data_IF_417807818907
#
_entry.id   IF_417807818907
#
_cell.length_a   1.000
_cell.length_b   1.000
_cell.length_c   1.000
_cell.angle_alpha   90.00
_cell.angle_beta   90.00
_cell.angle_gamma   90.00
#
_symmetry.space_group_name_H-M   'P 1'
#
loop_
_entity.id
_entity.type
_entity.pdbx_description
1 polymer ?
#
# COMPACT_ATOMS: atom_id res chain seq x y z
N UNK A 1 22.96 46.02 65.96
CA UNK A 1 24.56 46.30 65.69
C UNK A 1 24.80 45.95 64.81
N UNK A 2 24.71 44.29 64.28
CA UNK A 2 25.24 43.73 63.24
C UNK A 2 25.17 44.70 61.74
N UNK A 3 24.03 45.25 61.45
CA UNK A 3 23.76 45.68 60.10
C UNK A 3 24.88 47.14 60.05
N UNK A 4 24.73 47.66 61.31
CA UNK A 4 25.35 48.87 61.40
C UNK A 4 26.74 49.13 61.75
N UNK A 5 27.56 48.13 61.65
CA UNK A 5 28.76 48.02 62.15
C UNK A 5 29.62 47.29 60.49
N UNK A 6 28.25 46.57 59.62
CA UNK A 6 28.46 46.61 58.31
C UNK A 6 28.64 47.99 57.78
N UNK A 7 27.59 48.27 57.60
CA UNK A 7 27.27 50.20 56.86
C UNK A 7 28.46 50.58 57.22
N UNK A 8 29.08 50.79 58.71
CA UNK A 8 30.17 51.64 58.98
C UNK A 8 31.87 51.31 57.93
N UNK A 9 31.62 49.56 58.14
CA UNK A 9 33.09 49.05 57.58
C UNK A 9 32.82 49.30 55.74
N UNK A 10 31.31 49.84 55.28
CA UNK A 10 31.29 49.40 53.90
C UNK A 10 31.44 50.84 53.74
N UNK A 11 31.56 52.22 54.37
CA UNK A 11 31.92 53.47 54.58
C UNK A 11 32.92 54.12 54.41
N UNK A 12 33.76 53.06 55.30
CA UNK A 12 35.57 53.39 55.53
C UNK A 12 36.10 52.74 53.93
N UNK A 13 35.26 51.69 53.63
CA UNK A 13 36.59 51.17 52.76
C UNK A 13 36.00 50.69 51.61
N UNK A 14 34.85 52.17 50.99
CA UNK A 14 34.27 51.84 50.07
C UNK A 14 34.57 51.97 48.78
N UNK A 15 36.29 52.03 48.37
CA UNK A 15 36.52 51.87 47.06
C UNK A 15 36.78 50.07 46.88
N UNK A 16 37.23 49.51 48.25
CA UNK A 16 37.11 48.18 48.19
C UNK A 16 35.91 47.45 47.85
N UNK A 17 35.14 48.29 48.51
CA UNK A 17 33.83 47.26 48.12
C UNK A 17 32.95 47.58 46.70
N UNK A 18 33.36 49.05 45.58
CA UNK A 18 33.33 48.90 44.90
C UNK A 18 33.76 47.97 44.22
N UNK A 19 35.54 47.46 43.88
CA UNK A 19 36.15 46.75 43.00
C UNK A 19 36.03 45.64 43.47
N UNK A 20 35.18 45.36 44.74
CA UNK A 20 34.80 43.72 44.86
C UNK A 20 33.28 43.77 44.09
N UNK A 21 32.53 44.48 43.49
CA UNK A 21 31.42 44.20 43.64
C UNK A 21 31.35 44.63 41.88
N UNK A 22 32.44 45.20 41.47
CA UNK A 22 33.12 44.91 39.96
C UNK A 22 33.24 44.03 39.52
N UNK A 23 34.29 42.97 40.52
CA UNK A 23 34.59 41.89 40.31
C UNK A 23 33.73 40.74 40.49
N UNK A 24 32.71 40.85 41.01
CA UNK A 24 31.54 39.88 41.36
C UNK A 24 30.77 40.00 39.73
N UNK A 25 30.54 41.49 39.15
CA UNK A 25 30.05 41.24 37.72
C UNK A 25 30.60 40.77 36.81
N UNK A 26 32.11 41.09 36.63
CA UNK A 26 32.70 40.96 35.72
C UNK A 26 32.80 39.44 35.59
N UNK A 27 32.47 38.75 36.78
CA UNK A 27 33.05 37.25 36.83
C UNK A 27 31.08 36.81 36.33
N UNK A 28 30.27 37.75 36.59
CA UNK A 28 28.59 37.20 36.53
C UNK A 28 28.46 36.71 35.08
N UNK A 29 29.24 37.75 34.26
CA UNK A 29 29.25 37.71 32.84
C UNK A 29 29.25 36.67 32.18
N UNK A 30 30.27 35.47 32.30
CA UNK A 30 30.58 34.39 31.79
C UNK A 30 29.97 33.28 32.56
N UNK A 31 29.86 33.29 33.80
CA UNK A 31 28.59 32.66 34.33
C UNK A 31 27.34 32.64 33.77
N UNK A 32 26.70 33.77 33.24
CA UNK A 32 25.14 33.75 32.19
C UNK A 32 25.33 33.29 31.18
N UNK A 33 26.88 33.66 30.17
CA UNK A 33 26.97 33.00 29.02
C UNK A 33 26.96 31.62 28.75
N UNK A 34 27.38 30.92 30.32
CA UNK A 34 27.22 29.50 30.20
C UNK A 34 25.92 28.60 30.29
N UNK A 35 25.12 29.08 31.26
CA UNK A 35 23.74 29.16 31.80
C UNK A 35 22.83 28.89 30.44
N UNK A 36 23.38 29.12 29.17
CA UNK A 36 22.10 29.50 27.71
C UNK A 36 22.95 28.07 27.29
N UNK A 37 23.99 27.38 27.81
CA UNK A 37 23.94 26.05 27.38
C UNK A 37 23.57 24.71 27.88
N UNK A 38 22.63 25.03 28.78
CA UNK A 38 22.38 24.18 29.76
C UNK A 38 20.28 24.36 30.05
N UNK A 39 20.39 25.32 28.97
CA UNK A 39 18.80 25.44 29.74
C UNK A 39 18.02 24.36 28.56
N UNK A 40 17.82 22.95 28.42
CA UNK A 40 17.69 21.55 28.28
C UNK A 40 15.55 22.62 28.46
N UNK A 41 15.00 23.24 27.59
CA UNK A 41 13.24 23.05 28.05
C UNK A 41 13.28 21.62 27.58
N UNK A 42 13.46 20.57 28.14
CA UNK A 42 12.53 19.42 28.08
C UNK A 42 11.71 19.26 29.05
N UNK A 43 9.70 19.09 28.72
CA UNK A 43 8.70 18.61 29.90
C UNK A 43 9.29 17.72 30.66
N UNK A 44 10.46 16.89 30.21
CA UNK A 44 10.65 16.02 31.41
C UNK A 44 11.68 16.04 32.49
N UNK A 45 12.24 17.04 32.34
CA UNK A 45 13.32 17.87 33.41
C UNK A 45 12.87 17.96 34.58
N UNK A 46 11.50 17.78 34.98
CA UNK A 46 10.64 18.09 35.84
C UNK A 46 10.28 17.03 36.91
N UNK A 47 10.12 15.60 35.94
CA UNK A 47 10.06 15.02 36.87
C UNK A 47 10.64 13.61 37.00
N UNK A 48 10.62 13.50 38.65
CA UNK A 48 12.21 12.73 39.18
C UNK A 48 12.39 11.17 38.23
N UNK A 49 13.50 10.71 38.09
CA UNK A 49 13.55 9.60 37.40
C UNK A 49 12.99 8.42 38.16
N UNK A 50 12.86 8.58 39.22
CA UNK A 50 12.08 7.78 40.35
C UNK A 50 10.47 7.66 40.06
N UNK A 51 9.73 8.31 39.34
CA UNK A 51 8.47 8.35 39.17
C UNK A 51 7.91 7.17 38.45
N UNK A 52 6.76 6.57 38.73
CA UNK A 52 6.45 5.57 37.55
C UNK A 52 6.05 6.21 36.35
N UNK A 53 5.92 6.92 36.02
CA UNK A 53 5.90 7.38 34.70
C UNK A 53 7.13 7.38 34.37
N UNK A 54 8.77 7.82 34.74
CA UNK A 54 9.63 7.34 34.31
C UNK A 54 9.78 6.19 34.05
N UNK A 55 10.04 5.66 34.80
CA UNK A 55 9.86 3.98 35.35
C UNK A 55 9.40 3.29 33.94
N UNK A 56 8.04 3.44 33.55
CA UNK A 56 7.49 3.39 32.50
C UNK A 56 7.77 3.52 31.07
N UNK A 57 8.27 4.72 30.74
CA UNK A 57 8.60 4.96 30.28
C UNK A 57 10.44 4.24 29.52
N UNK A 58 11.18 3.88 31.08
CA UNK A 58 12.52 3.46 31.00
C UNK A 58 12.17 1.55 30.19
N UNK A 59 10.96 1.28 30.43
CA UNK A 59 10.67 -0.08 30.31
C UNK A 59 10.06 0.10 28.97
N UNK A 60 9.16 0.48 28.30
CA UNK A 60 8.86 0.76 27.13
C UNK A 60 9.87 1.09 25.98
N UNK A 61 10.47 2.09 26.41
CA UNK A 61 12.14 2.25 25.60
C UNK A 61 12.93 1.26 25.44
N UNK A 62 13.43 0.36 26.54
CA UNK A 62 14.27 -0.74 26.13
C UNK A 62 13.14 -2.10 25.50
N UNK A 63 11.80 -2.35 25.77
CA UNK A 63 11.36 -3.58 25.26
C UNK A 63 10.91 -3.17 23.61
N UNK A 64 10.51 -2.16 23.32
CA UNK A 64 9.93 -1.84 22.00
C UNK A 64 10.89 -1.05 20.99
N UNK A 65 12.50 -0.91 21.74
CA UNK A 65 13.68 0.43 21.21
C UNK A 65 12.63 1.44 20.34
N UNK A 66 11.92 1.66 20.76
CA UNK A 66 10.84 3.30 20.42
C UNK A 66 12.29 4.26 20.53
N UNK A 67 12.71 4.10 19.95
CA UNK A 67 13.78 5.51 19.13
C UNK A 67 12.76 7.09 19.69
N UNK A 68 12.49 7.27 20.40
CA UNK A 68 11.78 8.56 20.52
C UNK A 68 12.55 9.52 19.66
N UNK A 69 12.03 9.78 18.25
CA UNK A 69 12.07 10.71 17.27
C UNK A 69 10.97 11.92 17.61
N UNK A 70 11.63 13.07 17.85
CA UNK A 70 10.28 13.97 17.49
C UNK A 70 9.01 13.73 16.35
N UNK A 71 7.87 13.44 16.69
CA UNK A 71 7.02 13.47 15.62
C UNK A 71 6.04 14.57 15.63
N UNK A 72 5.97 15.09 14.35
CA UNK A 72 5.54 16.03 13.90
C UNK A 72 3.83 15.89 13.57
N UNK A 73 2.61 15.93 13.84
CA UNK A 73 1.62 16.04 13.25
C UNK A 73 1.20 17.28 12.23
N UNK A 74 0.85 17.34 10.87
CA UNK A 74 0.94 18.17 10.09
C UNK A 74 -1.10 17.89 9.43
N UNK A 75 -2.00 19.19 10.17
CA UNK A 75 -2.98 19.19 9.69
C UNK A 75 -3.71 20.30 8.51
N UNK A 76 -3.97 19.74 7.93
CA UNK A 76 -4.36 20.27 6.59
C UNK A 76 -5.67 21.16 6.68
N UNK A 77 -5.90 22.17 6.65
CA UNK A 77 -7.48 23.09 6.55
C UNK A 77 -7.78 23.30 5.41
N UNK A 78 -9.29 22.88 5.25
CA UNK A 78 -9.72 23.73 3.51
C UNK A 78 -11.01 23.77 3.73
N UNK A 79 -11.95 24.80 3.22
CA UNK A 79 -13.30 24.16 3.25
C UNK A 79 -13.78 22.84 2.63
N UNK A 80 -13.18 22.71 1.43
CA UNK A 80 -13.24 20.61 1.82
C UNK A 80 -11.79 19.99 1.24
N UNK A 81 -11.56 19.38 1.81
CA UNK A 81 -10.16 18.68 2.51
C UNK A 81 -10.40 17.02 1.39
N UNK A 82 -11.68 17.00 0.28
CA UNK A 82 -11.26 15.89 -0.49
C UNK A 82 -11.29 16.13 -1.77
N UNK A 83 -11.01 17.79 -2.25
CA UNK A 83 -10.80 18.23 -3.37
C UNK A 83 -9.47 17.72 -3.88
N UNK A 84 -8.90 17.67 -5.14
CA UNK A 84 -7.98 17.57 -5.78
C UNK A 84 -6.58 18.60 -5.63
N UNK A 85 -7.01 19.85 -5.48
CA UNK A 85 -6.04 20.85 -4.65
C UNK A 85 -5.10 20.43 -3.34
N UNK A 86 -6.42 19.65 -2.23
CA UNK A 86 -5.95 19.78 -1.22
C UNK A 86 -4.77 17.83 -1.67
N UNK A 87 -5.32 17.47 -2.15
CA UNK A 87 -4.32 16.11 -2.28
C UNK A 87 -3.42 16.38 -3.41
N UNK A 88 -3.20 17.18 -4.24
CA UNK A 88 -1.90 17.47 -5.19
C UNK A 88 -1.13 18.46 -3.88
N UNK A 89 -1.51 19.57 -3.08
CA UNK A 89 -0.47 20.21 -2.11
C UNK A 89 -0.01 18.72 -1.23
N UNK A 90 -0.95 18.22 -0.59
CA UNK A 90 -0.19 16.99 0.95
C UNK A 90 0.94 16.04 0.01
N UNK A 91 0.44 15.55 -1.29
CA UNK A 91 1.81 14.58 -2.34
C UNK A 91 2.78 15.50 -2.47
N UNK A 92 2.64 16.91 -2.96
CA UNK A 92 3.55 18.29 -3.14
C UNK A 92 4.30 18.13 -2.14
N UNK A 93 4.03 18.13 -0.55
CA UNK A 93 4.75 18.60 0.26
C UNK A 93 5.44 17.23 0.91
N UNK A 94 4.66 16.01 1.02
CA UNK A 94 5.21 14.92 1.34
C UNK A 94 6.53 14.79 0.12
N UNK A 95 6.46 15.01 -0.94
CA UNK A 95 7.74 14.58 -1.57
C UNK A 95 8.95 15.73 -1.61
N UNK A 96 8.49 17.14 -1.28
CA UNK A 96 9.38 18.11 -0.64
C UNK A 96 10.25 17.68 0.68
N UNK A 97 9.38 17.46 1.38
CA UNK A 97 10.14 17.18 2.53
C UNK A 97 11.13 15.93 2.89
N UNK A 98 10.87 14.68 1.90
CA UNK A 98 11.30 13.72 1.34
C UNK A 98 12.80 13.92 0.80
N UNK A 99 12.67 14.91 -0.09
CA UNK A 99 13.55 15.11 -1.10
C UNK A 99 14.65 16.58 -0.56
N UNK A 100 14.08 17.05 0.39
CA UNK A 100 14.96 18.29 1.30
C UNK A 100 16.00 18.07 1.96
N UNK A 101 17.28 18.69 1.50
CA UNK A 101 19.00 18.14 2.22
C UNK A 101 18.97 18.80 3.43
N UNK A 102 18.26 19.61 3.61
CA UNK A 102 18.32 20.51 4.78
C UNK A 102 17.67 19.70 5.85
N UNK A 103 16.69 19.20 5.74
CA UNK A 103 16.00 18.41 6.65
C UNK A 103 17.10 17.20 7.05
N UNK A 104 17.91 17.50 7.87
CA UNK A 104 18.60 16.35 8.66
C UNK A 104 17.49 15.36 9.82
N UNK A 105 18.13 14.21 9.82
CA UNK A 105 17.53 13.20 10.75
C UNK A 105 16.09 12.97 10.21
N UNK A 106 15.24 13.10 9.30
CA UNK A 106 13.79 12.46 8.87
C UNK A 106 14.59 11.27 8.08
N UNK A 107 13.55 10.50 9.20
CA UNK A 107 13.27 8.84 9.25
C UNK A 107 12.05 8.64 8.09
N UNK A 108 10.62 9.18 8.16
CA UNK A 108 9.33 9.13 7.44
C UNK A 108 8.78 10.11 7.62
N UNK A 109 7.76 9.92 6.41
CA UNK A 109 7.00 11.06 6.65
C UNK A 109 5.36 10.12 6.14
N UNK A 110 4.62 10.30 6.77
CA UNK A 110 3.15 9.38 6.20
C UNK A 110 2.17 10.30 5.95
N UNK A 111 1.64 10.17 4.84
CA UNK A 111 0.23 10.86 4.78
C UNK A 111 -1.25 9.97 4.71
N UNK A 112 -2.26 10.49 4.81
CA UNK A 112 -3.53 9.46 4.66
C UNK A 112 -3.42 9.19 3.08
N UNK A 113 -2.96 9.99 1.80
CA UNK A 113 -2.57 9.22 0.88
C UNK A 113 -1.88 7.79 0.50
N UNK A 114 -0.63 7.74 1.58
CA UNK A 114 0.37 6.40 1.39
C UNK A 114 -0.70 5.40 1.76
N UNK A 115 -1.67 5.71 2.73
CA UNK A 115 -2.63 4.75 2.99
C UNK A 115 -3.54 4.32 2.05
N UNK A 116 -4.20 5.12 1.66
CA UNK A 116 -4.74 4.76 0.49
C UNK A 116 -4.37 4.13 -0.48
N UNK A 117 -2.59 4.22 -1.17
CA UNK A 117 -2.12 3.84 -2.43
C UNK A 117 -2.07 2.15 -1.88
N UNK A 118 -1.62 1.94 -0.45
CA UNK A 118 -1.66 0.51 -0.10
C UNK A 118 -2.76 -0.52 -0.05
N UNK A 119 -4.01 0.22 0.64
CA UNK A 119 -5.43 0.03 0.09
C UNK A 119 -5.45 -0.60 -1.69
N UNK A 120 -5.05 -0.10 -2.29
CA UNK A 120 -5.27 0.22 -3.97
C UNK A 120 -4.75 -0.55 -4.14
N UNK A 121 -3.16 -0.87 -4.01
CA UNK A 121 -2.29 -2.33 -4.51
C UNK A 121 -2.77 -2.95 -3.50
N UNK A 122 -3.75 -3.71 -2.30
CA UNK A 122 -3.65 -4.50 -1.93
C UNK A 122 -5.11 -5.50 -2.75
N UNK A 123 -5.66 -4.30 -3.05
CA UNK A 123 -6.92 -4.69 -3.92
C UNK A 123 -7.35 -5.07 -5.17
N UNK A 124 -5.80 -4.43 -5.90
CA UNK A 124 -5.62 -4.63 -7.28
C UNK A 124 -5.40 -6.07 -7.41
N UNK A 125 -4.45 -6.33 -6.35
CA UNK A 125 -3.42 -7.52 -6.57
C UNK A 125 -4.96 -8.75 -6.53
N UNK A 126 -5.51 -8.82 -5.55
CA UNK A 126 -6.76 -9.66 -5.21
C UNK A 126 -7.68 -9.42 -6.43
N UNK A 127 -8.36 -8.47 -6.85
CA UNK A 127 -9.14 -8.42 -8.36
C UNK A 127 -8.50 -9.04 -8.89
N UNK A 128 -7.16 -8.70 -9.30
CA UNK A 128 -6.69 -8.90 -10.94
C UNK A 128 -6.22 -10.87 -11.14
N UNK A 129 -6.23 -11.16 -9.76
CA UNK A 129 -6.47 -12.49 -10.35
C UNK A 129 -7.89 -13.17 -10.60
N UNK A 130 -8.79 -12.71 -10.01
CA UNK A 130 -9.83 -13.15 -10.66
C UNK A 130 -10.56 -12.74 -11.52
N UNK A 131 -10.35 -11.68 -11.91
CA UNK A 131 -10.64 -10.86 -13.49
C UNK A 131 -10.15 -11.83 -14.37
N UNK A 132 -8.97 -12.48 -14.29
CA UNK A 132 -8.15 -13.50 -15.27
C UNK A 132 -8.67 -14.82 -15.10
N UNK A 133 -9.04 -15.27 -14.29
CA UNK A 133 -9.25 -16.54 -13.47
C UNK A 133 -11.11 -16.57 -14.45
N UNK A 134 -11.92 -15.46 -14.57
CA UNK A 134 -13.42 -14.57 -14.84
C UNK A 134 -12.98 -15.31 -16.65
N UNK A 135 -12.35 -14.29 -17.15
CA UNK A 135 -11.71 -14.15 -18.35
C UNK A 135 -11.70 -15.59 -19.35
N UNK A 136 -10.65 -16.06 -18.55
CA UNK A 136 -10.14 -17.82 -18.95
C UNK A 136 -11.83 -19.27 -18.97
N UNK A 137 -12.55 -18.76 -17.54
CA UNK A 137 -13.82 -19.12 -17.47
C UNK A 137 -14.40 -19.13 -18.67
N UNK A 138 -14.67 -17.30 -19.13
CA UNK A 138 -15.83 -17.38 -19.99
C UNK A 138 -14.81 -18.09 -21.29
N UNK A 139 -13.13 -17.47 -22.01
CA UNK A 139 -13.79 -17.89 -23.04
C UNK A 139 -13.31 -19.45 -23.53
N UNK A 140 -13.51 -20.33 -22.17
CA UNK A 140 -13.49 -22.15 -22.26
C UNK A 140 -14.94 -21.96 -22.52
N UNK A 141 -15.94 -21.49 -22.01
CA UNK A 141 -17.81 -21.29 -22.08
C UNK A 141 -17.85 -21.21 -23.66
N UNK A 142 -17.39 -19.89 -24.14
CA UNK A 142 -17.25 -20.03 -25.30
C UNK A 142 -16.92 -20.64 -26.24
N UNK A 143 -16.19 -21.45 -26.15
CA UNK A 143 -15.17 -22.13 -26.75
C UNK A 143 -16.16 -23.72 -26.92
N UNK A 144 -16.44 -24.12 -25.42
CA UNK A 144 -17.56 -25.29 -25.56
C UNK A 144 -18.38 -25.09 -26.54
N UNK A 145 -19.16 -23.67 -26.27
CA UNK A 145 -21.08 -23.60 -26.49
C UNK A 145 -20.80 -23.62 -28.24
N UNK A 146 -19.69 -22.85 -28.72
CA UNK A 146 -19.50 -22.94 -30.12
C UNK A 146 -18.31 -23.31 -30.91
N UNK A 147 -17.45 -23.90 -30.59
CA UNK A 147 -16.52 -24.33 -31.25
C UNK A 147 -16.63 -25.92 -31.68
N UNK A 148 -18.11 -26.65 -30.47
CA UNK A 148 -18.31 -27.88 -30.94
C UNK A 148 -19.04 -27.92 -32.51
N UNK A 149 -20.01 -27.20 -31.93
CA UNK A 149 -20.90 -27.35 -33.43
C UNK A 149 -20.04 -27.30 -34.83
N UNK A 150 -19.24 -25.87 -34.44
CA UNK A 150 -18.50 -25.72 -35.60
C UNK A 150 -17.45 -26.28 -35.98
N UNK A 151 -16.56 -27.39 -35.25
CA UNK A 151 -16.12 -28.61 -36.20
C UNK A 151 -16.74 -29.70 -36.64
N UNK A 152 -18.15 -29.99 -35.78
CA UNK A 152 -18.90 -31.00 -36.25
C UNK A 152 -19.15 -30.19 -37.59
N UNK A 153 -20.07 -28.93 -37.97
CA UNK A 153 -20.39 -28.79 -38.83
C UNK A 153 -19.54 -28.25 -40.38
N UNK A 154 -17.84 -28.33 -40.28
CA UNK A 154 -16.87 -28.24 -40.74
C UNK A 154 -16.54 -29.96 -41.38
N UNK A 155 -16.60 -30.76 -40.27
CA UNK A 155 -16.51 -32.24 -40.96
C UNK A 155 -17.65 -32.83 -41.60
N UNK A 156 -18.51 -32.52 -41.56
CA UNK A 156 -19.63 -32.70 -42.09
C UNK A 156 -20.25 -32.30 -43.56
N UNK A 157 -20.06 -30.70 -43.55
CA UNK A 157 -19.38 -30.39 -45.14
C UNK A 157 -18.36 -30.95 -45.62
N UNK A 158 -17.31 -30.91 -45.28
CA UNK A 158 -16.13 -31.19 -45.83
C UNK A 158 -16.40 -32.85 -46.69
N UNK A 159 -17.33 -34.05 -45.65
CA UNK A 159 -17.72 -35.02 -46.07
C UNK A 159 -18.92 -35.07 -47.50
N UNK A 160 -19.56 -33.90 -47.11
CA UNK A 160 -20.73 -33.63 -48.59
C UNK A 160 -20.46 -33.14 -49.62
N UNK A 161 -19.30 -32.03 -49.25
CA UNK A 161 -18.48 -31.77 -50.75
C UNK A 161 -18.11 -32.47 -51.51
N UNK A 162 -16.76 -33.47 -50.56
CA UNK A 162 -16.32 -34.88 -51.37
C UNK A 162 -17.38 -35.77 -52.06
N UNK A 163 -18.64 -35.62 -51.57
CA UNK A 163 -19.27 -36.64 -52.25
C UNK A 163 -20.30 -36.62 -53.74
N UNK A 164 -20.88 -37.64 -54.36
CA UNK A 164 -21.72 -37.19 -55.17
C UNK A 164 -22.71 -36.28 -55.29
N UNK A 165 -23.06 -35.37 -55.96
CA UNK A 165 -23.99 -34.76 -56.51
C UNK A 165 -25.45 -34.78 -56.04
N UNK A 166 -25.59 -35.96 -56.11
CA UNK A 166 -26.88 -36.64 -55.60
C UNK A 166 -26.89 -37.13 -54.40
N UNK A 167 -27.33 -36.97 -53.00
CA UNK A 167 -27.21 -37.80 -52.00
C UNK A 167 -28.67 -38.26 -51.39
N UNK A 168 -28.74 -39.31 -51.02
CA UNK A 168 -30.02 -40.05 -50.61
C UNK A 168 -30.25 -40.11 -49.11
N UNK A 169 -31.12 -39.82 -48.31
CA UNK A 169 -31.01 -40.52 -46.93
C UNK A 169 -30.57 -41.26 -46.19
N UNK A 170 -29.83 -42.19 -46.63
CA UNK A 170 -28.90 -43.63 -46.29
C UNK A 170 -27.30 -42.40 -46.01
N UNK A 171 -27.03 -42.25 -47.50
CA UNK A 171 -25.70 -41.33 -47.50
C UNK A 171 -25.83 -40.45 -46.77
N UNK A 172 -26.82 -39.81 -46.37
CA UNK A 172 -26.56 -38.58 -45.29
C UNK A 172 -26.60 -38.69 -43.78
N UNK A 173 -27.50 -40.38 -43.58
CA UNK A 173 -26.78 -40.60 -41.81
C UNK A 173 -25.74 -41.22 -41.79
N UNK A 174 -25.30 -41.47 -42.57
CA UNK A 174 -23.39 -42.10 -43.05
C UNK A 174 -22.84 -40.94 -42.46
N UNK A 175 -23.24 -39.53 -43.54
CA UNK A 175 -22.44 -39.05 -43.59
C UNK A 175 -22.21 -38.05 -41.80
N UNK A 176 -23.52 -38.33 -41.49
CA UNK A 176 -23.55 -37.32 -40.27
C UNK A 176 -23.07 -38.42 -38.83
N UNK A 177 -22.86 -39.55 -39.08
CA UNK A 177 -22.14 -40.52 -38.23
C UNK A 177 -20.44 -40.60 -38.23
N UNK A 178 -19.64 -40.07 -39.90
CA UNK A 178 -18.74 -39.88 -40.24
C UNK A 178 -17.73 -38.20 -39.70
N UNK A 179 -18.90 -37.81 -39.54
CA UNK A 179 -18.82 -36.20 -39.27
C UNK A 179 -18.60 -36.30 -37.58
N UNK A 180 -19.56 -37.08 -36.96
CA UNK A 180 -20.02 -37.31 -35.42
C UNK A 180 -18.46 -37.97 -34.63
N UNK A 181 -17.73 -38.94 -35.55
CA UNK A 181 -16.64 -39.80 -35.62
C UNK A 181 -15.43 -39.09 -35.52
N UNK A 182 -15.47 -38.21 -36.69
CA UNK A 182 -14.08 -37.35 -37.35
C UNK A 182 -13.92 -35.81 -36.11
N UNK A 183 -15.40 -35.65 -35.61
CA UNK A 183 -14.69 -34.16 -34.81
C UNK A 183 -14.74 -34.48 -33.26
N UNK A 184 -14.27 -35.52 -32.48
CA UNK A 184 -14.37 -35.69 -31.31
C UNK A 184 -12.95 -35.45 -31.08
N UNK A 185 -11.68 -36.47 -32.19
CA UNK A 185 -10.50 -35.96 -32.33
C UNK A 185 -10.17 -34.85 -32.06
N UNK A 186 -10.58 -33.92 -32.59
CA UNK A 186 -10.21 -32.34 -32.86
C UNK A 186 -11.08 -31.48 -31.95
N UNK A 187 -11.88 -31.62 -31.34
CA UNK A 187 -12.72 -31.39 -30.12
C UNK A 187 -12.08 -31.67 -28.73
N UNK A 188 -11.18 -33.17 -28.86
CA UNK A 188 -10.62 -33.56 -27.28
C UNK A 188 -9.38 -33.03 -27.29
N UNK A 189 -8.25 -32.46 -28.64
CA UNK A 189 -7.43 -32.05 -28.21
C UNK A 189 -7.23 -30.80 -27.83
N UNK A 190 -8.20 -29.78 -28.09
CA UNK A 190 -8.62 -28.60 -27.81
C UNK A 190 -9.70 -27.94 -26.57
N UNK A 191 -9.80 -29.62 -26.02
CA UNK A 191 -11.09 -29.54 -24.49
C UNK A 191 -9.90 -29.92 -23.65
N UNK A 192 -9.36 -29.05 -22.60
CA UNK A 192 -9.04 -29.39 -21.24
C UNK A 192 -9.50 -30.69 -20.81
N UNK A 193 -8.37 -31.68 -20.24
CA UNK A 193 -9.09 -32.93 -19.93
C UNK A 193 -10.42 -32.90 -18.65
N UNK A 194 -9.82 -31.92 -17.91
CA UNK A 194 -11.08 -31.55 -16.75
C UNK A 194 -12.65 -31.14 -17.72
N UNK A 195 -12.97 -31.08 -19.07
CA UNK A 195 -13.64 -30.45 -19.60
C UNK A 195 -14.34 -31.46 -20.60
N UNK A 196 -13.52 -32.63 -20.37
CA UNK A 196 -13.88 -33.32 -22.07
C UNK A 196 -14.88 -34.03 -21.32
N UNK A 197 -15.45 -34.96 -20.66
CA UNK A 197 -16.90 -35.38 -20.62
C UNK A 197 -18.06 -34.51 -20.53
N UNK A 198 -17.93 -33.17 -20.44
CA UNK A 198 -19.12 -32.26 -20.71
C UNK A 198 -19.23 -31.77 -21.99
N UNK A 199 -17.81 -31.28 -22.91
CA UNK A 199 -17.75 -31.33 -24.16
C UNK A 199 -18.19 -32.40 -25.20
N UNK A 200 -17.81 -33.91 -24.59
CA UNK A 200 -18.47 -34.94 -24.94
C UNK A 200 -20.09 -35.35 -25.40
N UNK A 201 -20.21 -34.71 -23.88
CA UNK A 201 -22.03 -34.66 -24.02
C UNK A 201 -22.36 -33.62 -24.54
N UNK A 202 -22.25 -32.95 -24.71
CA UNK A 202 -22.63 -31.55 -25.41
C UNK A 202 -22.69 -32.15 -27.12
N UNK A 203 -21.62 -32.82 -27.44
CA UNK A 203 -21.39 -33.34 -29.19
C UNK A 203 -22.52 -34.02 -29.32
N UNK A 204 -22.44 -35.48 -28.25
CA UNK A 204 -23.59 -36.11 -28.30
C UNK A 204 -24.94 -35.81 -28.42
N UNK A 205 -25.35 -34.63 -27.94
CA UNK A 205 -26.85 -33.88 -27.63
C UNK A 205 -26.83 -33.01 -29.36
N UNK A 206 -25.40 -32.44 -29.39
CA UNK A 206 -25.64 -31.56 -30.67
C UNK A 206 -25.68 -32.55 -31.76
N UNK A 207 -25.08 -33.70 -31.76
CA UNK A 207 -25.84 -34.89 -32.97
C UNK A 207 -26.73 -35.38 -32.82
N UNK A 208 -27.27 -35.88 -31.55
CA UNK A 208 -28.44 -35.82 -31.77
C UNK A 208 -29.70 -34.81 -32.22
N UNK A 209 -29.73 -33.97 -31.74
CA UNK A 209 -30.69 -32.86 -32.45
C UNK A 209 -30.23 -32.82 -34.13
N UNK A 210 -29.10 -32.51 -34.89
CA UNK A 210 -28.62 -32.66 -35.80
C UNK A 210 -29.82 -33.81 -36.57
N UNK A 211 -30.01 -35.21 -36.44
CA UNK A 211 -30.12 -35.90 -37.03
C UNK A 211 -31.94 -36.31 -36.67
N UNK A 212 -32.63 -35.11 -35.73
CA UNK A 212 -33.50 -35.16 -36.07
C UNK A 212 -34.49 -34.13 -37.16
#
# INVERSE_FOLDING_TARGET
MLFTRLARTIIKHNRAVFVIWLVALALSVPAILQVQSVIVYTETAYNPKTSESSIAQSIVSKEFSISQGNSVVVVITSTDVRGNDVRDFTLTLNKTLHNDRTITNLTNVTSIYDIYYQLLVGYTNEVHLQLYQEKNLTSLSTSLEFSIPTIYVNQWTTLVYSGPFSINQSQVAVYNQKANQSAWPIISSQTPQAYQPIALAYENLFYQSWNK
#
